data_IF_215817907786
#
_entry.id   IF_215817907786
#
_cell.length_a   1.000
_cell.length_b   1.000
_cell.length_c   1.000
_cell.angle_alpha   90.00
_cell.angle_beta   90.00
_cell.angle_gamma   90.00
#
_symmetry.space_group_name_H-M   'P 1'
#
loop_
_entity.id
_entity.type
_entity.pdbx_description
1 polymer ?
#
# COMPACT_ATOMS: atom_id res chain seq x y z
N UNK A 1 -1.54 7.30 -6.91
CA UNK A 1 -2.15 8.48 -7.42
C UNK A 1 -2.10 9.61 -8.13
N UNK A 2 -2.83 10.46 -8.88
CA UNK A 2 -2.29 11.67 -9.01
C UNK A 2 -2.61 12.54 -7.90
N UNK A 3 -1.70 13.44 -7.69
CA UNK A 3 -1.69 14.18 -6.74
C UNK A 3 -1.83 15.73 -7.16
N UNK A 4 -2.18 16.15 -8.19
CA UNK A 4 -2.41 17.48 -8.81
C UNK A 4 -3.10 16.26 -10.39
N UNK A 5 -4.67 17.00 -10.61
CA UNK A 5 -5.17 17.31 -11.64
C UNK A 5 -4.99 18.67 -11.67
N UNK A 6 -5.29 18.96 -13.16
CA UNK A 6 -5.70 20.33 -13.59
C UNK A 6 -7.31 20.91 -12.75
N UNK A 7 -7.19 21.85 -12.25
CA UNK A 7 -8.31 22.32 -11.30
C UNK A 7 -8.83 21.04 -10.07
N UNK A 8 -7.64 20.82 -9.69
CA UNK A 8 -7.72 19.86 -8.46
C UNK A 8 -6.57 19.63 -7.58
N UNK A 9 -6.42 20.33 -6.60
CA UNK A 9 -6.20 20.15 -5.17
C UNK A 9 -6.40 19.31 -4.21
N UNK A 10 -5.04 18.41 -4.28
CA UNK A 10 -4.84 17.26 -2.70
C UNK A 10 -4.52 17.17 -1.84
N UNK A 11 -5.00 17.30 -0.88
CA UNK A 11 -4.71 17.36 0.30
C UNK A 11 -3.50 16.45 0.79
N UNK A 12 -2.60 16.73 1.28
CA UNK A 12 -1.33 16.02 1.64
C UNK A 12 -1.00 16.07 3.30
N UNK A 13 -0.42 15.19 3.56
CA UNK A 13 0.17 15.15 5.40
C UNK A 13 1.42 14.31 4.83
N UNK A 14 2.83 15.35 5.58
CA UNK A 14 3.71 14.65 5.51
C UNK A 14 4.10 14.68 7.01
N UNK A 15 5.17 13.54 7.02
CA UNK A 15 5.88 12.70 8.12
C UNK A 15 7.56 13.04 8.98
N UNK A 16 7.96 13.73 9.02
CA UNK A 16 9.25 13.56 9.48
C UNK A 16 9.90 12.25 10.67
N UNK A 17 10.37 11.72 10.53
CA UNK A 17 10.85 10.30 11.43
C UNK A 17 12.20 11.00 11.00
N UNK A 18 13.23 11.12 12.62
CA UNK A 18 14.75 11.00 12.67
C UNK A 18 15.14 10.23 13.69
N UNK A 19 15.63 8.76 12.64
CA UNK A 19 15.52 7.52 13.13
C UNK A 19 17.28 7.44 13.39
N UNK A 20 17.63 6.94 14.70
CA UNK A 20 18.93 6.45 14.80
C UNK A 20 19.24 5.34 13.69
N UNK A 21 20.61 5.64 12.87
CA UNK A 21 21.45 4.36 11.93
C UNK A 21 20.66 3.30 12.37
N UNK A 22 20.88 2.51 13.52
CA UNK A 22 20.36 1.09 14.10
C UNK A 22 19.01 0.87 13.66
N UNK A 23 18.40 1.52 13.88
CA UNK A 23 16.70 1.85 13.52
C UNK A 23 16.58 2.03 12.04
N UNK A 24 17.05 2.97 11.40
CA UNK A 24 17.07 2.94 9.87
C UNK A 24 17.83 1.65 9.15
N UNK A 25 18.98 0.89 10.12
CA UNK A 25 19.24 0.09 9.13
C UNK A 25 18.10 -1.35 9.39
N UNK A 26 17.37 -1.70 10.20
CA UNK A 26 16.73 -2.45 10.55
C UNK A 26 14.94 -2.19 9.31
N UNK A 27 14.90 -1.14 9.33
CA UNK A 27 13.88 -0.87 8.24
C UNK A 27 14.75 -0.79 6.71
N UNK A 28 15.70 -0.56 6.75
CA UNK A 28 16.27 -0.78 4.91
C UNK A 28 16.36 -2.42 4.70
N UNK A 29 16.38 -3.40 6.03
CA UNK A 29 16.53 -4.73 5.34
C UNK A 29 15.34 -4.97 5.77
N UNK A 30 13.87 -4.73 6.08
CA UNK A 30 12.42 -4.80 6.03
C UNK A 30 12.36 -4.74 4.71
N UNK A 31 12.71 -4.00 4.11
CA UNK A 31 12.46 -3.06 2.60
C UNK A 31 12.98 -3.81 1.98
N UNK A 32 14.46 -4.43 1.86
CA UNK A 32 15.25 -5.23 1.47
C UNK A 32 14.86 -6.95 0.88
N UNK A 33 14.14 -7.11 2.38
CA UNK A 33 13.10 -8.65 1.90
C UNK A 33 11.93 -8.23 1.07
N UNK A 34 11.32 -7.34 1.35
CA UNK A 34 9.88 -7.25 0.49
C UNK A 34 10.90 -7.60 -1.07
N UNK A 35 11.70 -6.16 -1.62
CA UNK A 35 12.27 -6.22 -2.58
C UNK A 35 12.69 -7.40 -3.35
N UNK A 36 13.11 -8.24 -2.88
CA UNK A 36 14.26 -9.35 -3.29
C UNK A 36 12.99 -10.20 -3.49
N UNK A 37 11.95 -10.33 -2.66
CA UNK A 37 11.16 -11.41 -2.65
C UNK A 37 9.28 -10.75 -3.20
N UNK A 38 9.60 -9.75 -4.17
CA UNK A 38 8.38 -8.38 -4.55
C UNK A 38 7.51 -9.69 -5.60
N UNK A 39 8.06 -10.91 -6.27
CA UNK A 39 7.45 -11.74 -6.83
C UNK A 39 6.29 -12.77 -6.01
N UNK A 40 6.55 -12.60 -4.74
CA UNK A 40 5.49 -13.14 -3.68
C UNK A 40 4.55 -12.34 -2.64
N UNK A 41 4.82 -11.23 -3.06
CA UNK A 41 4.25 -10.33 -2.30
C UNK A 41 2.94 -9.80 -3.45
N UNK A 42 1.85 -9.33 -2.80
CA UNK A 42 0.68 -9.25 -4.07
C UNK A 42 0.19 -7.62 -3.34
N UNK A 43 -0.39 -6.79 -4.38
CA UNK A 43 -1.49 -5.98 -3.39
C UNK A 43 -2.59 -6.54 -3.36
N UNK A 44 -3.11 -6.22 -1.81
CA UNK A 44 -4.13 -6.48 -1.40
C UNK A 44 -5.57 -5.90 -1.68
N UNK A 45 -6.37 -6.23 -3.18
CA UNK A 45 -7.14 -5.06 -3.89
C UNK A 45 -8.33 -4.99 -2.73
N UNK A 46 -8.91 -6.11 -2.71
CA UNK A 46 -9.90 -6.49 -2.10
C UNK A 46 -9.70 -5.62 -0.40
N UNK A 47 -8.59 -5.81 0.23
CA UNK A 47 -8.07 -5.34 1.23
C UNK A 47 -8.28 -3.69 1.18
N UNK A 48 -7.82 -3.06 0.38
CA UNK A 48 -7.96 -1.93 0.00
C UNK A 48 -9.14 -1.26 -0.26
N UNK A 49 -10.07 -1.97 -1.09
CA UNK A 49 -11.14 -1.42 -1.25
C UNK A 49 -12.25 -1.36 0.30
N UNK A 50 -12.05 -2.52 1.11
CA UNK A 50 -12.69 -3.08 2.53
C UNK A 50 -12.12 -1.78 3.31
N UNK A 51 -10.93 -1.29 3.68
CA UNK A 51 -10.69 -1.02 4.02
C UNK A 51 -10.89 0.78 4.05
N UNK A 52 -12.05 1.36 2.96
CA UNK A 52 -12.54 2.71 2.91
C UNK A 52 -13.65 2.49 3.08
N UNK A 53 -14.23 1.31 3.67
CA UNK A 53 -15.84 1.30 4.87
C UNK A 53 -15.23 0.29 6.08
N UNK A 54 -14.16 0.78 6.80
CA UNK A 54 -13.67 0.09 7.95
C UNK A 54 -13.65 -1.22 7.89
N UNK A 55 -13.72 -2.30 7.34
CA UNK A 55 -13.36 -3.47 7.32
C UNK A 55 -12.23 -3.94 6.82
N UNK A 56 -11.21 -4.59 7.61
CA UNK A 56 -10.12 -5.30 7.26
C UNK A 56 -10.11 -6.60 6.84
N UNK A 57 -9.63 -6.46 6.05
CA UNK A 57 -9.32 -7.77 5.03
C UNK A 57 -7.73 -8.32 4.55
N UNK A 58 -7.50 -9.26 5.53
CA UNK A 58 -6.28 -9.49 5.81
C UNK A 58 -6.24 -10.63 4.38
N UNK A 59 -4.22 -11.18 3.57
CA UNK A 59 -4.15 -12.16 3.60
C UNK A 59 -3.30 -11.94 3.23
N UNK A 60 -2.72 -13.49 3.92
CA UNK A 60 -0.92 -13.19 4.12
C UNK A 60 -0.03 -13.40 2.49
N UNK A 61 1.23 -12.47 3.11
CA UNK A 61 1.86 -12.34 1.50
C UNK A 61 1.37 -11.16 0.69
N UNK A 62 -0.11 -10.41 1.29
CA UNK A 62 -0.36 -9.39 0.64
C UNK A 62 -0.33 -7.84 1.22
N UNK A 63 -0.66 -6.82 0.83
CA UNK A 63 -0.58 -5.98 1.34
C UNK A 63 -1.29 -4.73 0.85
N UNK A 64 -1.46 -3.69 1.56
CA UNK A 64 -2.51 -2.26 1.45
C UNK A 64 -1.20 -1.22 1.53
N UNK A 65 -1.22 0.01 0.95
CA UNK A 65 -0.55 0.62 0.97
C UNK A 65 0.37 1.02 2.28
N UNK A 66 -0.61 1.10 3.07
CA UNK A 66 -0.08 1.35 5.15
C UNK A 66 0.07 0.78 5.66
N UNK A 67 -0.19 -1.33 5.48
CA UNK A 67 -0.02 -1.81 5.74
C UNK A 67 1.74 -2.34 5.32
N UNK A 68 2.07 -1.99 4.41
CA UNK A 68 3.74 -2.00 3.96
C UNK A 68 4.26 -0.73 4.35
N UNK A 69 4.11 0.63 4.88
CA UNK A 69 4.75 1.07 5.22
C UNK A 69 4.64 1.08 7.17
N UNK A 70 4.07 0.08 7.56
CA UNK A 70 3.72 0.57 8.86
C UNK A 70 4.47 -1.05 9.20
N UNK A 71 4.67 -2.01 8.54
CA UNK A 71 5.37 -3.31 8.67
C UNK A 71 7.06 -2.88 8.40
N UNK A 72 7.42 -2.05 7.15
CA UNK A 72 9.22 -1.61 6.92
C UNK A 72 9.22 -0.45 8.08
N UNK A 73 8.55 0.26 8.77
CA UNK A 73 8.57 0.62 10.24
C UNK A 73 8.36 -0.01 11.65
N UNK A 74 8.14 -1.84 11.31
CA UNK A 74 8.22 -2.17 12.31
C UNK A 74 7.11 -1.97 13.58
N UNK A 75 6.02 -1.48 12.69
CA UNK A 75 4.59 -1.32 13.64
C UNK A 75 3.87 -2.08 13.81
N UNK A 76 4.18 -3.35 12.72
CA UNK A 76 3.07 -4.72 12.21
C UNK A 76 1.90 -4.29 11.96
N UNK A 77 1.19 -4.83 10.89
CA UNK A 77 0.15 -4.84 9.46
C UNK A 77 -0.60 -4.72 10.20
N UNK A 78 -1.18 -4.21 11.29
CA UNK A 78 -2.88 -3.59 11.92
C UNK A 78 -2.90 -2.10 11.85
N UNK A 79 -2.37 -1.69 11.09
CA UNK A 79 -2.34 -0.07 11.35
C UNK A 79 -3.15 0.64 10.79
N UNK A 80 -4.53 1.20 10.93
CA UNK A 80 -5.30 1.92 9.84
C UNK A 80 -4.44 3.13 9.83
N UNK A 81 -4.98 4.24 9.14
CA UNK A 81 -4.45 5.25 8.23
C UNK A 81 -4.42 6.14 9.22
N UNK A 82 -5.85 5.94 9.64
CA UNK A 82 -6.66 7.12 11.07
C UNK A 82 -5.75 6.85 12.06
N UNK A 83 -5.15 5.72 12.46
CA UNK A 83 -4.38 5.29 13.45
C UNK A 83 -3.15 5.81 13.43
N UNK A 84 -2.58 5.44 12.37
CA UNK A 84 -1.37 5.85 11.74
C UNK A 84 -1.54 7.22 12.18
N UNK A 85 -2.35 8.24 11.46
CA UNK A 85 -2.30 9.76 11.55
C UNK A 85 -2.01 10.21 13.22
N UNK A 86 -2.84 9.56 14.23
CA UNK A 86 -2.88 9.86 15.60
C UNK A 86 -1.84 9.25 15.97
N UNK A 87 -1.04 8.50 15.77
CA UNK A 87 0.09 7.53 16.07
C UNK A 87 1.38 8.83 16.33
N UNK A 88 1.22 9.08 15.05
CA UNK A 88 2.71 9.95 14.84
C UNK A 88 1.76 11.57 14.18
N UNK A 89 1.13 12.15 15.21
CA UNK A 89 0.32 13.17 14.85
C UNK A 89 1.66 13.86 15.27
N UNK A 90 2.41 14.22 16.26
CA UNK A 90 3.53 15.23 16.68
C UNK A 90 4.57 15.13 15.53
N UNK A 91 4.69 13.95 14.62
CA UNK A 91 5.85 14.06 13.50
C UNK A 91 5.18 14.27 12.41
N UNK A 92 3.82 15.68 12.06
CA UNK A 92 3.48 15.80 11.06
C UNK A 92 4.31 17.13 10.65
N UNK A 93 5.07 17.38 10.02
CA UNK A 93 5.58 18.71 9.40
C UNK A 93 4.95 19.72 8.94
N UNK A 94 3.79 19.04 7.38
CA UNK A 94 3.13 19.39 6.74
C UNK A 94 1.32 19.11 7.10
N UNK A 95 0.84 19.62 7.15
CA UNK A 95 -0.76 19.23 6.55
C UNK A 95 -1.21 19.99 6.01
N UNK A 96 -1.54 20.14 4.58
CA UNK A 96 -2.55 21.18 3.98
C UNK A 96 -2.25 20.67 1.93
N UNK A 97 -2.38 21.83 1.41
CA UNK A 97 -2.55 21.26 0.05
C UNK A 97 -1.14 21.09 -0.61
N UNK A 98 -0.95 19.84 -2.00
CA UNK A 98 0.22 19.66 -2.27
C UNK A 98 0.82 20.57 -3.38
N UNK A 99 0.09 21.58 -3.35
CA UNK A 99 0.64 22.27 -4.99
C UNK A 99 1.10 23.15 -3.66
N UNK A 100 0.24 24.12 -2.64
CA UNK A 100 1.28 25.01 -1.86
C UNK A 100 2.55 24.45 -1.14
N UNK A 101 2.47 23.10 -0.71
CA UNK A 101 3.95 22.85 0.10
C UNK A 101 5.24 22.33 -1.45
N UNK A 102 4.48 21.86 -2.69
CA UNK A 102 5.22 21.82 -3.64
C UNK A 102 5.73 22.95 -4.84
N UNK A 103 4.45 24.01 -5.01
CA UNK A 103 4.73 24.56 -5.64
C UNK A 103 3.78 24.22 -7.04
N UNK A 104 3.74 25.54 -7.87
CA UNK A 104 2.64 24.81 -8.96
C UNK A 104 3.66 24.24 -10.22
N UNK A 105 4.76 24.09 -10.00
CA UNK A 105 5.46 23.28 -11.25
C UNK A 105 6.30 22.00 -10.58
N UNK A 106 5.09 21.80 -9.80
CA UNK A 106 5.71 20.04 -9.97
C UNK A 106 4.35 19.27 -10.40
N UNK A 107 4.28 19.29 -11.86
CA UNK A 107 3.71 18.29 -12.61
C UNK A 107 4.62 16.68 -12.26
N UNK A 108 4.32 16.34 -11.59
CA UNK A 108 4.58 15.18 -12.10
C UNK A 108 4.24 14.37 -13.32
N UNK A 109 4.75 14.11 -14.22
CA UNK A 109 4.12 13.76 -15.14
C UNK A 109 4.42 11.92 -14.59
N UNK A 110 3.81 11.47 -13.82
CA UNK A 110 3.68 9.92 -14.26
C UNK A 110 3.25 8.97 -15.26
N UNK A 111 4.23 8.91 -16.43
CA UNK A 111 4.22 8.45 -17.61
C UNK A 111 3.30 6.94 -17.38
N UNK A 112 3.24 6.23 -16.17
CA UNK A 112 3.10 5.31 -15.80
C UNK A 112 1.22 5.12 -15.06
N UNK A 113 0.80 6.02 -15.30
CA UNK A 113 -1.06 6.79 -15.32
C UNK A 113 -1.77 5.91 -15.84
N UNK A 114 -2.62 5.48 -15.11
CA UNK A 114 -3.77 4.36 -15.57
C UNK A 114 -4.94 5.27 -16.49
N UNK A 115 -4.78 6.51 -16.06
CA UNK A 115 -5.68 6.90 -16.78
C UNK A 115 -5.47 7.59 -18.24
N UNK A 116 -4.56 7.84 -18.73
CA UNK A 116 -3.86 7.47 -20.65
C UNK A 116 -4.12 6.74 -20.55
N UNK A 117 -4.66 5.05 -20.40
CA UNK A 117 -4.78 4.08 -21.06
C UNK A 117 -6.63 4.26 -21.49
N UNK A 118 -6.86 3.58 -22.40
CA UNK A 118 -8.05 3.37 -23.01
C UNK A 118 -8.72 2.41 -21.69
N UNK A 119 -10.23 2.96 -21.49
CA UNK A 119 -10.88 2.46 -20.21
C UNK A 119 -11.12 1.00 -20.69
N UNK A 120 -11.02 0.23 -21.57
CA UNK A 120 -11.37 -1.17 -21.97
C UNK A 120 -9.48 -1.78 -21.38
N UNK A 121 -8.49 -1.21 -21.84
CA UNK A 121 -7.27 -1.79 -20.72
C UNK A 121 -7.25 -1.45 -19.54
N UNK A 122 -7.89 -0.60 -18.62
CA UNK A 122 -7.55 -0.30 -17.31
C UNK A 122 -8.51 -0.99 -17.07
N UNK A 123 -10.10 -1.56 -17.16
CA UNK A 123 -10.82 -2.52 -16.73
C UNK A 123 -10.13 -4.30 -16.89
N UNK A 124 -9.62 -4.12 -17.92
CA UNK A 124 -8.86 -5.40 -17.81
C UNK A 124 -7.58 -5.79 -17.05
N UNK A 125 -7.38 -4.73 -16.76
CA UNK A 125 -5.95 -4.55 -16.06
C UNK A 125 -6.49 -4.83 -14.02
N UNK A 126 -7.18 -4.43 -13.56
CA UNK A 126 -8.19 -4.27 -12.78
C UNK A 126 -8.92 -5.51 -12.60
N UNK A 127 -9.48 -6.54 -13.97
CA UNK A 127 -9.67 -7.74 -13.61
C UNK A 127 -8.59 -8.64 -13.55
N UNK A 128 -7.42 -8.59 -14.27
CA UNK A 128 -6.28 -9.22 -14.23
C UNK A 128 -5.90 -9.56 -12.75
N UNK A 129 -5.53 -8.36 -12.05
CA UNK A 129 -5.10 -8.26 -11.02
C UNK A 129 -6.15 -8.85 -9.88
N UNK A 130 -7.56 -8.80 -9.83
CA UNK A 130 -8.32 -9.17 -9.10
C UNK A 130 -8.13 -10.80 -9.21
N UNK A 131 -8.11 -11.25 -10.16
CA UNK A 131 -7.91 -13.12 -10.86
C UNK A 131 -6.67 -13.33 -10.20
N UNK A 132 -5.68 -13.09 -10.35
CA UNK A 132 -4.09 -13.25 -9.98
C UNK A 132 -4.52 -13.38 -7.97
N UNK A 133 -4.97 -12.10 -7.72
CA UNK A 133 -5.51 -12.28 -6.31
C UNK A 133 -6.43 -13.43 -5.98
N UNK A 134 -7.46 -13.59 -6.84
CA UNK A 134 -8.43 -14.41 -6.04
C UNK A 134 -7.65 -16.04 -6.26
N UNK A 135 -6.77 -16.38 -7.06
CA UNK A 135 -6.31 -17.61 -7.57
C UNK A 135 -4.99 -17.61 -6.27
N UNK A 136 -4.32 -16.41 -5.96
CA UNK A 136 -3.58 -16.84 -4.96
C UNK A 136 -4.05 -17.27 -3.77
N UNK A 137 -5.36 -16.53 -3.12
CA UNK A 137 -6.32 -17.10 -2.15
C UNK A 137 -6.99 -18.38 -1.88
N UNK A 138 -7.34 -18.64 -3.48
CA UNK A 138 -7.64 -20.23 -3.55
C UNK A 138 -6.92 -21.35 -3.51
N UNK A 139 -5.60 -21.24 -4.21
CA UNK A 139 -4.41 -22.01 -4.29
C UNK A 139 -3.58 -22.39 -2.55
N UNK A 140 -3.81 -21.32 -2.14
CA UNK A 140 -3.63 -21.57 -0.71
C UNK A 140 -4.63 -21.96 0.65
N UNK A 141 -5.82 -21.84 -0.15
CA UNK A 141 -6.92 -22.56 0.57
C UNK A 141 -6.94 -24.27 0.68
N UNK A 142 -6.46 -24.74 -0.46
CA UNK A 142 -5.95 -26.00 -1.44
C UNK A 142 -5.06 -26.37 -0.53
N UNK A 143 -3.98 -26.17 -0.16
CA UNK A 143 -3.00 -26.30 0.51
C UNK A 143 -3.09 -26.36 1.90
N UNK A 144 -3.74 -25.25 2.53
CA UNK A 144 -4.02 -25.96 3.94
C UNK A 144 -5.20 -26.80 3.88
N UNK A 145 -5.98 -27.31 3.08
CA UNK A 145 -7.17 -28.21 3.38
C UNK A 145 -6.13 -29.32 3.07
N UNK A 146 -5.25 -29.58 2.44
CA UNK A 146 -4.44 -30.89 2.40
C UNK A 146 -3.38 -31.37 3.31
N UNK A 147 -2.76 -30.04 4.02
CA UNK A 147 -2.23 -30.19 4.85
C UNK A 147 -3.15 -30.66 6.60
N UNK A 148 -4.10 -30.43 6.55
CA UNK A 148 -5.48 -30.95 7.81
C UNK A 148 -5.59 -32.21 7.08
N UNK A 149 -5.98 -32.47 6.02
CA UNK A 149 -6.30 -34.38 5.71
C UNK A 149 -5.08 -35.42 5.74
N UNK A 150 -3.66 -34.83 5.45
CA UNK A 150 -2.59 -35.43 6.25
C UNK A 150 -2.39 -36.06 7.86
N UNK A 151 -2.84 -34.90 8.80
CA UNK A 151 -2.59 -35.29 9.97
C UNK A 151 -4.05 -35.78 10.69
N UNK A 152 -4.49 -36.38 9.68
CA UNK A 152 -5.92 -37.11 10.34
C UNK A 152 -5.64 -38.43 9.78
#
# INVERSE_FOLDING_TARGET
>A
GRYCEEGKDTRIKIFEFNLPDADYGKLRERFEEIRSHAKKYLYNTYGAMLSGIGIDFYVPYTYICIEYVTYIMGLGRKISIKKFDKLFAEKAIYDGSFREYYGEKVIIEDKYFFRERPFSLRVKLVLKHFARLHRYIRDRKKNISLLKSKNK
#
